data_IF_782981895219
#
_entry.id   IF_782981895219
#
_cell.length_a   1.000
_cell.length_b   1.000
_cell.length_c   1.000
_cell.angle_alpha   90.00
_cell.angle_beta   90.00
_cell.angle_gamma   90.00
#
_symmetry.space_group_name_H-M   'P 1'
#
loop_
_entity.id
_entity.type
_entity.pdbx_description
1 polymer ?
#
# COMPACT_ATOMS: atom_id res chain seq x y z
N UNK A 1 59.34 -14.08 46.15
CA UNK A 1 57.90 -12.63 45.99
C UNK A 1 57.14 -13.45 44.97
N UNK A 2 55.95 -13.93 45.08
CA UNK A 2 54.74 -13.91 44.57
C UNK A 2 54.24 -12.21 44.29
N UNK A 3 54.37 -12.28 42.25
CA UNK A 3 53.46 -11.36 41.97
C UNK A 3 52.13 -11.42 41.13
N UNK A 4 50.98 -11.68 41.84
CA UNK A 4 50.03 -12.58 41.20
C UNK A 4 49.29 -11.35 39.98
N UNK A 5 49.30 -12.15 38.74
CA UNK A 5 48.55 -11.25 37.94
C UNK A 5 47.02 -11.00 38.20
N UNK A 6 46.27 -9.55 37.95
CA UNK A 6 44.79 -9.45 38.53
C UNK A 6 44.32 -10.05 37.62
N UNK A 7 43.97 -11.52 37.96
CA UNK A 7 43.00 -11.63 37.08
C UNK A 7 41.18 -10.75 36.20
N UNK A 8 41.42 -10.53 35.19
CA UNK A 8 40.25 -9.65 34.48
C UNK A 8 39.17 -10.87 34.74
N UNK A 9 38.83 -11.08 35.87
CA UNK A 9 37.15 -11.60 35.53
C UNK A 9 36.28 -11.19 34.66
N UNK A 10 36.25 -11.50 33.53
CA UNK A 10 35.36 -11.48 32.33
C UNK A 10 33.90 -12.06 32.72
N UNK A 11 33.15 -11.52 33.39
CA UNK A 11 31.42 -11.58 34.05
C UNK A 11 30.87 -11.62 33.16
N UNK A 12 31.19 -12.52 31.92
CA UNK A 12 30.69 -12.40 30.33
C UNK A 12 29.41 -12.98 30.95
N UNK A 13 28.55 -12.84 31.81
CA UNK A 13 27.15 -13.34 32.08
C UNK A 13 25.82 -12.33 31.94
N UNK A 14 26.21 -10.86 32.05
CA UNK A 14 24.66 -10.56 32.01
C UNK A 14 24.64 -9.52 31.89
N UNK A 15 25.55 -8.39 31.37
CA UNK A 15 25.50 -7.27 30.51
C UNK A 15 25.04 -7.17 29.17
N UNK A 16 25.71 -7.91 28.23
CA UNK A 16 25.63 -7.81 26.92
C UNK A 16 23.96 -8.69 26.23
N UNK A 17 23.22 -8.99 27.38
CA UNK A 17 21.75 -10.05 26.52
C UNK A 17 20.61 -8.79 26.52
N UNK A 18 20.50 -7.52 27.14
CA UNK A 18 19.61 -6.59 26.69
C UNK A 18 20.27 -5.52 25.56
N UNK A 19 21.06 -5.33 25.36
CA UNK A 19 21.35 -4.51 23.90
C UNK A 19 20.73 -5.34 22.56
N UNK A 20 21.52 -6.88 22.83
CA UNK A 20 20.89 -7.79 21.90
C UNK A 20 19.74 -7.83 21.62
N UNK A 21 18.90 -8.28 22.88
CA UNK A 21 17.66 -8.45 22.49
C UNK A 21 17.01 -7.11 22.40
N UNK A 22 17.49 -5.62 22.41
CA UNK A 22 16.65 -4.73 21.83
C UNK A 22 17.51 -4.85 20.52
N UNK A 23 17.80 -4.68 19.52
CA UNK A 23 18.37 -4.45 18.78
C UNK A 23 17.81 -5.77 18.01
N UNK A 24 17.43 -6.93 18.59
CA UNK A 24 16.34 -8.32 17.69
C UNK A 24 15.22 -7.45 17.56
N UNK A 25 14.67 -6.68 18.45
CA UNK A 25 13.24 -6.00 19.03
C UNK A 25 13.04 -5.10 17.52
N UNK A 26 14.04 -4.68 17.80
CA UNK A 26 14.01 -3.37 16.42
C UNK A 26 13.80 -3.92 15.02
N UNK A 27 14.63 -4.83 15.12
CA UNK A 27 15.07 -5.38 13.23
C UNK A 27 13.84 -6.37 13.45
N UNK A 28 12.99 -7.13 14.21
CA UNK A 28 11.42 -7.56 14.12
C UNK A 28 10.38 -6.70 13.84
N UNK A 29 11.25 -5.21 14.21
CA UNK A 29 9.36 -4.31 14.33
C UNK A 29 9.96 -3.17 12.60
N UNK A 30 10.95 -3.04 12.64
CA UNK A 30 11.66 -2.83 11.26
C UNK A 30 11.58 -3.95 10.29
N UNK A 31 11.15 -5.25 10.41
CA UNK A 31 10.84 -6.22 9.27
C UNK A 31 9.18 -6.48 9.35
N UNK A 32 8.34 -6.20 10.28
CA UNK A 32 6.79 -6.04 10.42
C UNK A 32 6.04 -5.17 9.67
N UNK A 33 7.15 -3.38 10.11
CA UNK A 33 6.21 -2.59 9.08
C UNK A 33 6.59 -2.83 7.70
N UNK A 34 7.34 -2.96 6.90
CA UNK A 34 7.38 -3.08 5.53
C UNK A 34 6.08 -4.19 4.61
N UNK A 35 5.92 -5.23 6.05
CA UNK A 35 4.51 -6.03 5.71
C UNK A 35 3.50 -5.72 5.67
N UNK A 36 3.20 -4.85 6.64
CA UNK A 36 1.84 -4.06 6.79
C UNK A 36 1.53 -3.01 6.46
N UNK A 37 2.79 -2.31 5.61
CA UNK A 37 2.67 -1.47 4.60
C UNK A 37 2.14 -2.06 3.15
N UNK A 38 3.05 -3.08 2.57
CA UNK A 38 2.71 -4.13 1.36
C UNK A 38 1.32 -4.65 1.72
N UNK A 39 0.42 -5.18 3.03
CA UNK A 39 -0.87 -5.71 3.13
C UNK A 39 -1.51 -4.51 2.93
N UNK A 40 -1.31 -3.05 3.57
CA UNK A 40 -2.21 -2.03 3.49
C UNK A 40 -1.92 -1.61 1.80
N UNK A 41 -1.52 -1.28 0.96
CA UNK A 41 -1.42 -1.14 -0.47
C UNK A 41 -2.16 -2.15 -0.97
N UNK A 42 -1.97 -3.89 -0.57
CA UNK A 42 -2.98 -4.90 -1.24
C UNK A 42 -4.42 -4.40 -1.09
N UNK A 43 -4.92 -3.60 0.11
CA UNK A 43 -6.32 -3.74 0.16
C UNK A 43 -6.37 -2.55 0.07
N UNK A 44 -6.06 -1.72 -0.11
CA UNK A 44 -6.12 -0.15 -1.36
C UNK A 44 -6.11 -0.27 -2.07
N UNK A 45 -5.40 -1.47 -3.21
CA UNK A 45 -5.23 -1.62 -4.30
C UNK A 45 -6.60 -2.23 -4.53
N UNK A 46 -7.32 -3.28 -4.30
CA UNK A 46 -8.64 -3.99 -4.35
C UNK A 46 -9.76 -3.08 -4.12
N UNK A 47 -9.40 -2.49 -3.80
CA UNK A 47 -10.75 -1.26 -3.70
C UNK A 47 -10.96 -0.53 -4.89
N UNK A 48 -9.49 -0.28 -5.19
CA UNK A 48 -9.11 0.75 -6.68
C UNK A 48 -9.50 0.05 -8.22
N UNK A 49 -9.28 -0.88 -7.79
CA UNK A 49 -9.37 -2.31 -9.11
C UNK A 49 -10.62 -2.38 -9.84
N UNK A 50 -11.39 -2.13 -9.15
CA UNK A 50 -12.97 -2.06 -9.72
C UNK A 50 -13.67 -1.01 -10.05
N UNK A 51 -12.60 0.23 -9.64
CA UNK A 51 -12.73 1.59 -10.25
C UNK A 51 -12.33 1.96 -11.68
N UNK A 52 -11.69 1.06 -11.80
CA UNK A 52 -10.88 1.01 -12.96
C UNK A 52 -11.37 0.08 -14.68
N UNK A 53 -11.79 -0.81 -13.84
CA UNK A 53 -12.94 -1.77 -14.58
C UNK A 53 -14.10 -1.42 -14.96
N UNK A 54 -14.76 -0.76 -13.88
CA UNK A 54 -16.08 0.13 -14.67
C UNK A 54 -15.81 1.47 -15.74
N UNK A 55 -14.51 1.99 -15.39
CA UNK A 55 -14.24 3.13 -16.18
C UNK A 55 -14.23 2.49 -17.89
N UNK A 56 -13.20 1.38 -17.90
CA UNK A 56 -12.87 0.48 -19.09
C UNK A 56 -14.48 -0.04 -19.85
N UNK A 57 -15.10 -0.72 -18.92
CA UNK A 57 -16.73 -1.09 -19.46
C UNK A 57 -17.35 0.31 -19.74
N UNK A 58 -17.69 1.04 -19.40
CA UNK A 58 -17.45 2.85 -19.84
C UNK A 58 -17.41 2.68 -21.29
N UNK A 59 -15.78 2.93 -21.42
CA UNK A 59 -15.58 2.73 -22.29
C UNK A 59 -15.96 2.21 -23.65
N UNK A 60 -15.79 0.85 -23.30
CA UNK A 60 -16.32 -0.28 -24.32
C UNK A 60 -17.81 0.03 -24.55
N UNK A 61 -18.37 0.38 -23.22
CA UNK A 61 -19.89 0.18 -24.02
C UNK A 61 -20.17 1.83 -24.94
N UNK A 62 -19.36 2.53 -24.98
CA UNK A 62 -19.57 3.88 -25.45
C UNK A 62 -18.98 3.57 -26.51
N UNK A 63 -18.15 3.06 -26.92
CA UNK A 63 -17.18 2.44 -28.76
C UNK A 63 -18.25 1.79 -29.34
N UNK A 64 -19.04 0.80 -28.47
CA UNK A 64 -20.00 0.15 -29.29
C UNK A 64 -21.60 0.79 -29.83
N UNK A 65 -21.70 1.93 -29.18
CA UNK A 65 -23.04 2.44 -29.29
C UNK A 65 -23.64 3.32 -30.79
N UNK A 66 -24.53 3.45 -31.18
CA UNK A 66 -24.89 3.91 -32.63
C UNK A 66 -24.39 4.97 -32.71
N UNK A 67 -24.38 6.01 -31.44
CA UNK A 67 -23.51 7.22 -31.50
C UNK A 67 -22.55 7.59 -31.86
N UNK A 68 -21.64 6.12 -31.96
CA UNK A 68 -20.56 6.25 -31.97
C UNK A 68 -19.50 7.36 -31.12
N UNK A 69 -20.00 7.89 -30.36
CA UNK A 69 -19.72 9.30 -29.60
C UNK A 69 -18.45 7.97 -28.84
N UNK A 70 -17.02 8.65 -28.96
CA UNK A 70 -15.99 7.57 -28.01
C UNK A 70 -16.35 8.49 -26.52
N UNK A 71 -16.10 7.81 -25.67
CA UNK A 71 -16.20 7.58 -24.18
C UNK A 71 -15.96 9.41 -23.52
N UNK A 72 -14.80 10.08 -24.39
CA UNK A 72 -14.74 11.23 -23.86
C UNK A 72 -16.33 11.78 -24.37
N UNK A 73 -16.74 12.36 -25.20
CA UNK A 73 -17.65 12.74 -25.83
C UNK A 73 -18.95 12.74 -25.16
N UNK A 74 -19.22 10.90 -25.08
CA UNK A 74 -20.40 10.45 -24.16
C UNK A 74 -20.72 10.98 -22.95
N UNK A 75 -19.10 11.00 -22.36
CA UNK A 75 -19.19 11.65 -20.63
C UNK A 75 -19.62 12.76 -20.50
N UNK A 76 -19.18 13.34 -21.63
CA UNK A 76 -19.40 15.27 -21.52
C UNK A 76 -21.24 15.66 -21.87
N UNK A 77 -21.67 15.18 -23.03
CA UNK A 77 -23.20 14.94 -22.65
C UNK A 77 -23.85 14.13 -22.17
N UNK A 78 -23.73 13.15 -21.60
CA UNK A 78 -23.98 12.16 -20.44
C UNK A 78 -24.11 12.65 -18.89
N UNK A 79 -23.50 14.36 -18.73
CA UNK A 79 -23.12 14.39 -17.11
C UNK A 79 -24.10 14.64 -16.29
N UNK A 80 -25.04 14.22 -16.63
CA UNK A 80 -26.00 14.10 -15.92
C UNK A 80 -26.59 13.00 -15.10
N UNK A 81 -26.05 12.01 -16.19
CA UNK A 81 -26.86 10.33 -15.59
C UNK A 81 -26.30 10.15 -14.25
N UNK A 82 -26.87 9.06 -13.83
CA UNK A 82 -26.69 8.38 -12.68
C UNK A 82 -25.73 7.20 -13.24
N UNK A 83 -25.02 6.92 -13.98
CA UNK A 83 -23.99 6.05 -14.92
C UNK A 83 -22.70 7.16 -15.26
N UNK A 84 -22.89 8.13 -15.51
CA UNK A 84 -22.10 9.19 -15.96
C UNK A 84 -21.43 10.02 -14.42
N UNK A 85 -22.60 9.99 -13.56
CA UNK A 85 -22.06 10.15 -11.95
C UNK A 85 -20.90 9.53 -11.31
N UNK A 86 -21.56 8.31 -10.98
CA UNK A 86 -20.94 6.90 -10.64
C UNK A 86 -19.35 6.78 -11.49
N UNK A 87 -19.43 6.88 -12.76
CA UNK A 87 -18.24 7.17 -13.51
C UNK A 87 -17.32 7.93 -13.14
N UNK A 88 -17.83 9.45 -13.19
CA UNK A 88 -16.53 10.68 -12.84
C UNK A 88 -16.32 10.20 -11.11
N UNK A 89 -17.11 9.91 -9.61
CA UNK A 89 -16.81 9.25 -8.83
C UNK A 89 -15.57 8.09 -8.61
N UNK A 90 -15.61 7.68 -9.50
CA UNK A 90 -14.49 6.30 -9.72
C UNK A 90 -13.24 7.40 -10.34
N UNK A 91 -13.75 8.01 -11.18
CA UNK A 91 -12.32 8.46 -11.54
C UNK A 91 -11.75 9.52 -10.68
N UNK A 92 -12.27 10.08 -9.99
CA UNK A 92 -11.93 10.61 -8.63
C UNK A 92 -11.23 10.07 -7.53
N UNK A 93 -12.30 9.10 -7.53
CA UNK A 93 -11.33 8.11 -6.16
C UNK A 93 -10.51 7.54 -6.85
N UNK A 94 -9.71 7.20 -8.42
CA UNK A 94 -8.81 6.59 -9.03
C UNK A 94 -7.42 7.58 -8.91
N UNK A 95 -8.04 8.66 -9.16
CA UNK A 95 -6.53 9.98 -8.77
C UNK A 95 -6.03 10.65 -7.63
N UNK A 96 -6.83 9.57 -6.77
CA UNK A 96 -6.77 10.36 -5.17
C UNK A 96 -5.82 9.02 -4.55
N UNK A 97 -5.80 7.64 -5.49
CA UNK A 97 -4.99 6.81 -5.11
C UNK A 97 -3.47 6.75 -5.71
#
# INVERSE_FOLDING_TARGET
>A
MQGELPQSSCDAGESTSEPVKACLKIAKQLGRRPNLKCADLAVRLSRITPYRAEIEWCKGSCDKSDEKLGYYNAFKQRGSSKRGHKVNMNRHKLSAF
#
